data_IF_674502841047
#
_entry.id   IF_674502841047
#
_cell.length_a   1.000
_cell.length_b   1.000
_cell.length_c   1.000
_cell.angle_alpha   90.00
_cell.angle_beta   90.00
_cell.angle_gamma   90.00
#
_symmetry.space_group_name_H-M   'P 1'
#
loop_
_entity.id
_entity.type
_entity.pdbx_description
1 polymer ?
#
# COMPACT_ATOMS: atom_id res chain seq x y z
N UNK A 1 24.64 -12.63 -18.80
CA UNK A 1 24.39 -11.77 -19.06
C UNK A 1 22.69 -12.00 -18.32
N UNK A 2 22.68 -11.68 -16.77
CA UNK A 2 21.85 -11.66 -16.16
C UNK A 2 20.84 -10.81 -15.81
N UNK A 3 19.70 -10.88 -16.65
CA UNK A 3 18.48 -9.87 -16.43
C UNK A 3 18.54 -9.50 -15.03
N UNK A 4 18.72 -8.83 -14.56
CA UNK A 4 18.35 -8.12 -13.13
C UNK A 4 16.76 -7.45 -12.89
N UNK A 5 15.55 -8.12 -12.64
CA UNK A 5 14.24 -6.78 -12.42
C UNK A 5 14.61 -6.29 -11.52
N UNK A 6 15.23 -5.31 -11.87
CA UNK A 6 14.92 -3.99 -10.23
C UNK A 6 13.32 -4.00 -10.49
N UNK A 7 13.20 -4.19 -9.55
CA UNK A 7 11.73 -4.08 -8.64
C UNK A 7 11.58 -2.60 -8.17
N UNK A 8 11.56 -1.59 -8.54
CA UNK A 8 11.53 -0.86 -7.32
C UNK A 8 9.62 -0.17 -6.80
N UNK A 9 9.86 -0.59 -5.64
CA UNK A 9 8.68 -0.64 -4.96
C UNK A 9 8.57 0.71 -4.31
N UNK A 10 7.38 1.56 -4.86
CA UNK A 10 7.55 2.92 -4.95
C UNK A 10 6.56 2.70 -3.48
N UNK A 11 6.58 4.11 -2.21
CA UNK A 11 5.72 3.71 -1.40
C UNK A 11 4.22 4.69 -2.04
N UNK A 12 2.90 4.10 -1.57
CA UNK A 12 1.91 3.98 -2.35
C UNK A 12 1.43 5.84 -1.85
N UNK A 13 1.19 6.71 -2.52
CA UNK A 13 0.81 7.82 -2.06
C UNK A 13 -0.39 7.73 -1.54
N UNK A 14 -1.47 6.99 -2.03
CA UNK A 14 -2.65 7.31 -2.01
C UNK A 14 -3.34 7.14 -0.23
N UNK A 15 -2.40 5.48 0.35
CA UNK A 15 -2.50 5.45 1.53
C UNK A 15 -1.02 5.69 2.51
N UNK A 16 -0.35 6.38 1.98
CA UNK A 16 0.94 6.70 2.60
C UNK A 16 1.89 5.62 3.24
N UNK A 17 1.60 4.46 2.54
CA UNK A 17 2.49 3.36 2.92
C UNK A 17 1.79 2.19 3.79
N UNK A 18 0.46 2.88 3.69
CA UNK A 18 -0.34 1.79 5.53
C UNK A 18 -0.46 1.11 4.53
N UNK A 19 -1.31 0.85 3.60
CA UNK A 19 -2.14 0.48 3.17
C UNK A 19 -3.72 -0.02 2.93
N UNK A 20 -4.01 0.97 3.86
CA UNK A 20 -5.49 1.23 4.66
C UNK A 20 -5.76 3.03 4.58
N UNK A 21 -6.93 3.17 4.48
CA UNK A 21 -6.93 4.65 4.27
C UNK A 21 -6.87 5.05 5.73
N UNK A 22 -6.76 5.91 5.75
CA UNK A 22 -6.73 6.62 7.31
C UNK A 22 -8.17 6.69 8.21
N UNK A 23 -8.59 6.42 9.10
CA UNK A 23 -9.80 6.01 9.82
C UNK A 23 -10.12 6.30 11.21
N UNK A 24 -10.73 7.16 11.74
CA UNK A 24 -11.14 7.61 12.98
C UNK A 24 -11.60 6.22 13.75
N UNK A 25 -11.26 5.46 14.99
CA UNK A 25 -11.46 4.55 15.83
C UNK A 25 -12.51 5.27 16.33
N UNK A 26 -13.65 4.50 17.06
CA UNK A 26 -14.44 5.01 18.01
C UNK A 26 -13.75 4.92 19.76
N UNK A 27 -13.75 5.98 20.10
CA UNK A 27 -13.51 6.01 21.89
C UNK A 27 -13.82 4.64 22.64
N UNK A 28 -15.05 3.90 21.96
CA UNK A 28 -15.54 3.20 23.03
C UNK A 28 -14.80 1.68 22.99
N UNK A 29 -14.70 1.24 23.93
CA UNK A 29 -14.03 -0.09 24.13
C UNK A 29 -14.59 -1.28 23.65
N UNK A 30 -13.96 -1.99 22.89
CA UNK A 30 -14.44 -3.16 22.05
C UNK A 30 -15.02 -3.12 20.82
N UNK A 31 -15.53 -1.86 20.13
CA UNK A 31 -15.82 -1.02 18.91
C UNK A 31 -14.31 -0.88 18.17
N UNK A 32 -14.01 -2.05 17.13
CA UNK A 32 -13.11 -1.47 16.10
C UNK A 32 -13.79 -1.14 14.63
N UNK A 33 -13.03 -0.39 13.61
CA UNK A 33 -13.54 -0.15 12.35
C UNK A 33 -12.22 -0.21 11.65
N UNK A 34 -12.99 -1.50 10.95
CA UNK A 34 -11.85 -2.24 9.42
C UNK A 34 -11.95 -1.26 9.06
N UNK A 35 -11.03 -0.54 8.13
CA UNK A 35 -10.83 0.48 6.59
C UNK A 35 -11.10 -0.82 5.68
N UNK A 36 -11.87 -0.60 4.29
CA UNK A 36 -11.09 -1.49 3.11
C UNK A 36 -9.89 -1.39 3.08
N UNK A 37 -9.03 -2.20 2.52
CA UNK A 37 -7.53 -2.00 1.72
C UNK A 37 -7.29 -0.72 0.48
N UNK A 38 -6.70 -0.22 0.46
CA UNK A 38 -6.12 0.98 -0.02
C UNK A 38 -6.48 0.38 -1.78
N UNK A 39 -7.40 0.76 -2.58
CA UNK A 39 -7.86 0.84 -3.75
C UNK A 39 -6.72 0.56 -4.86
N UNK A 40 -5.59 1.60 -4.78
CA UNK A 40 -4.20 2.00 -5.07
C UNK A 40 -2.81 0.70 -5.66
N UNK A 41 -3.11 0.36 -4.11
CA UNK A 41 -2.01 -0.71 -3.92
C UNK A 41 -2.84 -1.83 -3.45
N UNK A 42 -4.08 -1.94 -3.44
CA UNK A 42 -4.55 -3.71 -3.03
C UNK A 42 -4.13 -3.76 -1.60
N UNK A 43 -4.14 -2.99 -0.33
CA UNK A 43 -3.94 -2.96 0.94
C UNK A 43 -2.51 -3.69 1.03
N UNK A 44 -1.20 -3.53 0.31
CA UNK A 44 -0.34 -3.35 0.33
C UNK A 44 0.91 -2.71 1.05
N UNK A 45 0.65 -1.39 0.51
CA UNK A 45 1.30 0.18 1.06
C UNK A 45 1.86 0.43 -0.13
N UNK A 46 2.60 -0.16 -0.99
CA UNK A 46 3.70 -0.68 -2.15
C UNK A 46 2.83 -0.92 -3.49
N UNK A 47 3.38 -0.23 -4.14
CA UNK A 47 3.47 -0.63 -5.60
C UNK A 47 4.77 -0.92 -6.54
N UNK A 48 4.79 -2.04 -6.80
CA UNK A 48 5.73 -2.16 -7.91
C UNK A 48 5.26 -1.34 -9.00
N UNK A 49 6.34 -0.47 -9.41
CA UNK A 49 6.90 -0.30 -10.88
C UNK A 49 7.71 -1.24 -11.53
N UNK A 50 7.17 -2.20 -12.42
CA UNK A 50 7.86 -3.07 -13.62
C UNK A 50 8.46 -1.89 -14.41
N UNK A 51 9.74 -1.16 -14.14
CA UNK A 51 10.62 -0.73 -15.16
C UNK A 51 11.54 -1.45 -15.95
N UNK A 52 11.00 -1.66 -17.39
CA UNK A 52 11.30 -2.41 -18.02
C UNK A 52 12.88 -1.15 -18.70
N UNK A 53 14.07 -1.24 -18.20
CA UNK A 53 14.89 -0.81 -17.77
C UNK A 53 15.66 -1.35 -19.66
N UNK A 54 16.20 -0.91 -20.72
CA UNK A 54 16.29 -0.95 -21.67
C UNK A 54 17.85 -1.17 -22.11
#
# INVERSE_FOLDING_TARGET
MVKHLISDEEKCDLCNGTGFPKVSQPSEPGRKVYPEPCKKCGGKGRIKKASWGK
#
